data_IF_847678978803
#
_entry.id   IF_847678978803
#
_cell.length_a   1.000
_cell.length_b   1.000
_cell.length_c   1.000
_cell.angle_alpha   90.00
_cell.angle_beta   90.00
_cell.angle_gamma   90.00
#
_symmetry.space_group_name_H-M   'P 1'
#
loop_
_entity.id
_entity.type
_entity.pdbx_description
1 polymer ?
#
# COMPACT_ATOMS: atom_id res chain seq x y z
N UNK A 1 -10.99 -7.83 5.82
CA UNK A 1 -9.87 -7.04 6.33
C UNK A 1 -9.79 -6.04 5.55
N UNK A 2 -10.66 -4.84 5.43
CA UNK A 2 -10.03 -3.22 5.35
C UNK A 2 -8.70 -2.93 5.40
N UNK A 3 -7.87 -2.92 4.28
CA UNK A 3 -6.17 -2.26 4.68
C UNK A 3 -5.63 -2.38 5.76
N UNK A 4 -5.19 -3.71 5.28
CA UNK A 4 -3.64 -4.48 5.48
C UNK A 4 -2.81 -3.19 4.28
N UNK A 5 -1.86 -3.08 4.46
CA UNK A 5 -0.48 -2.27 3.56
C UNK A 5 -0.56 -3.37 2.82
N UNK A 6 -0.91 -3.31 1.90
CA UNK A 6 -0.33 -3.86 0.62
C UNK A 6 1.34 -3.25 0.07
N UNK A 7 2.23 -4.32 0.36
CA UNK A 7 3.67 -3.82 -0.05
C UNK A 7 4.55 -5.33 -1.46
N UNK A 8 4.96 -4.18 -2.14
CA UNK A 8 5.66 -5.47 -2.85
C UNK A 8 7.08 -5.62 -2.02
N UNK A 9 7.30 -7.15 -2.42
CA UNK A 9 8.45 -7.77 -2.03
C UNK A 9 9.20 -8.38 -2.98
N UNK A 10 10.65 -8.28 -3.17
CA UNK A 10 11.30 -9.35 -4.11
C UNK A 10 11.74 -10.49 -2.95
N UNK A 11 11.34 -11.64 -2.86
CA UNK A 11 11.98 -13.37 -2.39
C UNK A 11 13.31 -12.86 -2.62
N UNK A 12 14.22 -13.40 -1.27
CA UNK A 12 15.85 -13.53 -1.52
C UNK A 12 16.29 -14.26 -2.20
N UNK A 13 15.55 -15.34 -2.75
CA UNK A 13 15.78 -16.53 -3.72
C UNK A 13 14.65 -16.52 -4.67
N UNK A 14 14.52 -15.40 -5.21
CA UNK A 14 13.51 -15.19 -6.52
C UNK A 14 14.53 -15.83 -7.52
N UNK A 15 13.74 -16.80 -8.36
CA UNK A 15 14.16 -17.33 -9.87
C UNK A 15 14.57 -16.36 -10.74
N UNK A 16 13.82 -14.67 -10.89
CA UNK A 16 13.81 -13.90 -11.68
C UNK A 16 14.23 -12.46 -11.03
N UNK A 17 15.29 -12.38 -10.27
CA UNK A 17 14.92 -11.09 -8.85
C UNK A 17 14.76 -9.78 -9.75
N UNK A 18 15.87 -9.54 -10.78
CA UNK A 18 15.53 -7.98 -11.53
C UNK A 18 14.53 -8.22 -12.29
N UNK A 19 13.87 -8.83 -12.82
CA UNK A 19 12.45 -8.69 -13.76
C UNK A 19 11.08 -8.41 -12.53
N UNK A 20 11.42 -9.10 -11.48
CA UNK A 20 10.62 -8.52 -10.05
C UNK A 20 11.12 -7.38 -9.99
N UNK A 21 11.71 -7.46 -9.72
CA UNK A 21 12.30 -5.49 -9.48
C UNK A 21 12.10 -4.18 -10.64
N UNK A 22 12.16 -4.69 -11.96
CA UNK A 22 11.09 -4.35 -13.09
C UNK A 22 9.86 -4.07 -13.27
N UNK A 23 9.35 -5.01 -12.71
CA UNK A 23 7.64 -4.87 -12.52
C UNK A 23 7.15 -4.23 -11.02
N UNK A 24 8.04 -4.46 -10.17
CA UNK A 24 7.80 -3.47 -8.82
C UNK A 24 7.63 -1.82 -9.36
N UNK A 25 8.86 -1.66 -9.87
CA UNK A 25 8.69 -0.47 -10.65
C UNK A 25 7.93 0.21 -11.96
N UNK A 26 7.63 -0.51 -12.25
CA UNK A 26 6.59 -0.35 -13.31
C UNK A 26 5.11 -0.17 -12.64
N UNK A 27 4.84 -1.16 -11.65
CA UNK A 27 3.27 -1.09 -10.61
C UNK A 27 3.35 0.36 -10.02
N UNK A 28 4.50 0.48 -9.45
CA UNK A 28 4.74 1.94 -8.48
C UNK A 28 4.94 3.06 -9.25
N UNK A 29 4.79 2.56 -10.95
CA UNK A 29 4.96 4.36 -11.32
C UNK A 29 3.73 5.22 -11.21
N UNK A 30 3.58 6.44 -11.46
CA UNK A 30 2.81 7.32 -11.13
C UNK A 30 1.79 7.15 -12.10
N UNK A 31 1.92 6.78 -13.52
CA UNK A 31 1.02 6.12 -14.71
C UNK A 31 -0.10 4.92 -14.29
N UNK A 32 0.55 4.07 -14.01
CA UNK A 32 -0.16 2.67 -13.22
C UNK A 32 -0.78 3.21 -11.92
N UNK A 33 -0.26 3.80 -11.20
CA UNK A 33 -1.18 4.20 -9.62
C UNK A 33 -2.37 5.54 -9.81
N UNK A 34 -1.93 6.01 -10.73
CA UNK A 34 -2.97 6.98 -11.05
C UNK A 34 -3.90 6.10 -11.44
N UNK A 35 -4.03 4.99 -12.83
CA UNK A 35 -4.92 4.39 -13.53
C UNK A 35 -5.35 3.45 -13.03
N UNK A 36 -4.96 2.56 -12.61
CA UNK A 36 -5.24 1.17 -11.77
C UNK A 36 -5.29 1.33 -10.21
N UNK A 37 -5.24 2.08 -9.59
CA UNK A 37 -4.94 2.18 -8.33
C UNK A 37 -6.36 3.53 -7.95
N UNK A 38 -6.00 4.62 -8.00
CA UNK A 38 -7.14 5.95 -8.22
C UNK A 38 -8.04 5.91 -8.76
N UNK A 39 -8.22 5.79 -10.14
CA UNK A 39 -9.15 6.20 -10.92
C UNK A 39 -10.34 4.81 -10.83
N UNK A 40 -9.59 3.68 -11.13
CA UNK A 40 -10.41 2.36 -11.01
C UNK A 40 -10.78 1.81 -9.52
N UNK A 41 -10.24 2.42 -8.42
CA UNK A 41 -10.59 1.82 -7.39
C UNK A 41 -11.22 2.79 -6.37
N UNK A 42 -10.42 3.61 -6.78
CA UNK A 42 -10.43 5.07 -5.40
C UNK A 42 -9.95 4.89 -4.07
N UNK A 43 -8.67 4.03 -4.53
CA UNK A 43 -7.87 3.73 -2.99
C UNK A 43 -6.63 5.13 -3.57
N UNK A 44 -6.05 4.69 -2.04
CA UNK A 44 -4.45 5.68 -1.44
C UNK A 44 -4.02 5.02 -2.97
N UNK A 45 -3.10 5.66 -3.45
CA UNK A 45 -1.95 5.26 -4.22
C UNK A 45 -0.74 4.85 -3.21
N UNK A 46 -0.13 3.33 -3.58
CA UNK A 46 0.63 2.83 -3.03
C UNK A 46 2.17 3.49 -2.42
N UNK A 47 2.32 4.93 -3.71
CA UNK A 47 3.19 6.05 -3.29
C UNK A 47 2.83 7.12 -2.75
N UNK A 48 3.59 8.17 -2.80
CA UNK A 48 3.67 9.52 -2.27
C UNK A 48 2.28 10.06 -3.02
N UNK A 49 1.67 10.53 -2.63
CA UNK A 49 0.34 10.79 -3.45
C UNK A 49 0.64 12.70 -4.41
N UNK A 50 1.77 13.31 -3.91
CA UNK A 50 2.67 14.29 -4.55
C UNK A 50 3.12 13.47 -6.09
N UNK A 51 3.61 12.41 -6.46
CA UNK A 51 3.64 11.94 -8.14
C UNK A 51 2.54 11.76 -8.88
N UNK A 52 1.15 11.03 -8.00
CA UNK A 52 0.33 10.75 -8.53
C UNK A 52 -0.30 12.39 -9.25
N UNK A 53 -0.58 13.35 -7.82
CA UNK A 53 -1.06 14.36 -8.36
C UNK A 53 -1.40 14.98 -9.61
N UNK A 54 0.00 14.89 -10.66
CA UNK A 54 -0.16 15.50 -11.94
C UNK A 54 -0.82 14.17 -12.70
N UNK A 55 -0.81 13.47 -12.51
CA UNK A 55 -2.06 12.57 -13.54
C UNK A 55 -3.41 12.44 -13.02
N UNK A 56 -4.20 12.93 -12.00
CA UNK A 56 -5.41 13.06 -12.13
C UNK A 56 -6.07 14.26 -12.05
N UNK A 57 -7.17 14.24 -12.23
CA UNK A 57 -8.20 15.50 -12.40
C UNK A 57 -8.61 15.99 -11.10
N UNK A 58 -8.85 17.72 -11.20
CA UNK A 58 -9.15 18.01 -9.55
C UNK A 58 -9.95 17.44 -8.86
N UNK A 59 -11.17 16.93 -10.03
CA UNK A 59 -12.71 16.25 -9.30
C UNK A 59 -12.39 14.85 -8.29
N UNK A 60 -11.48 13.90 -9.38
CA UNK A 60 -10.65 12.63 -8.61
C UNK A 60 -9.96 12.75 -7.61
N UNK A 61 -8.93 13.81 -7.77
CA UNK A 61 -8.06 14.46 -6.38
C UNK A 61 -8.80 14.71 -5.22
N UNK A 62 -9.79 15.56 -5.21
CA UNK A 62 -10.72 16.14 -4.21
C UNK A 62 -11.53 15.21 -3.85
N UNK A 63 -12.17 14.28 -4.64
CA UNK A 63 -12.81 13.00 -4.07
C UNK A 63 -12.06 12.37 -3.34
N UNK A 64 -10.64 11.58 -3.30
CA UNK A 64 -9.78 11.29 -3.00
C UNK A 64 -9.29 11.14 -1.62
N UNK A 65 -9.13 12.40 -1.40
CA UNK A 65 -8.78 13.46 -0.27
C UNK A 65 -9.39 14.04 0.32
N UNK A 66 -10.95 14.07 0.10
CA UNK A 66 -12.23 14.95 0.99
C UNK A 66 -11.82 15.06 2.28
N UNK A 67 -11.46 13.51 2.93
CA UNK A 67 -11.51 13.55 4.55
C UNK A 67 -10.49 13.66 5.24
N UNK A 68 -9.46 13.17 4.56
CA UNK A 68 -8.11 13.24 5.22
C UNK A 68 -6.77 13.47 3.99
N UNK A 69 -6.24 14.73 4.26
CA UNK A 69 -4.81 15.03 3.11
C UNK A 69 -4.38 14.51 3.16
N UNK A 70 -3.39 14.63 1.93
CA UNK A 70 -2.05 14.01 1.81
C UNK A 70 -1.02 14.38 2.90
N UNK A 71 -1.59 15.46 3.50
CA UNK A 71 -0.10 16.08 4.60
C UNK A 71 -0.84 15.28 6.00
N UNK A 72 -2.26 15.26 5.92
CA UNK A 72 -2.59 14.65 7.40
C UNK A 72 -1.95 13.32 7.47
N UNK A 73 -2.12 12.34 6.16
CA UNK A 73 -1.29 11.00 5.57
C UNK A 73 0.06 10.91 6.06
N UNK A 74 0.81 12.33 5.95
CA UNK A 74 1.74 12.30 6.16
C UNK A 74 2.55 12.32 7.62
N UNK A 75 1.47 13.06 7.99
CA UNK A 75 2.09 13.83 9.55
C UNK A 75 1.68 12.42 10.52
N UNK A 76 0.42 11.65 10.14
CA UNK A 76 -0.24 11.20 11.31
C UNK A 76 -0.04 9.35 10.71
N UNK A 77 0.30 9.10 9.33
CA UNK A 77 -0.24 7.42 8.79
C UNK A 77 1.14 7.11 9.78
N UNK A 78 0.66 5.70 10.58
CA UNK A 78 1.94 4.76 11.24
C UNK A 78 1.68 3.54 10.25
N UNK A 79 3.26 3.04 10.29
CA UNK A 79 3.83 2.18 9.53
C UNK A 79 2.59 0.62 10.90
N UNK A 80 2.09 -0.31 10.61
CA UNK A 80 1.60 -1.22 11.20
C UNK A 80 2.62 -1.83 11.47
N UNK A 81 2.91 -2.27 12.77
CA UNK A 81 4.08 -3.43 13.32
C UNK A 81 3.65 -4.94 12.96
N UNK A 82 3.25 -4.76 11.51
CA UNK A 82 3.69 -6.41 10.92
C UNK A 82 3.74 -7.31 11.93
N UNK A 83 5.04 -7.45 11.95
CA UNK A 83 5.46 -8.45 12.53
C UNK A 83 5.35 -9.40 14.05
N UNK A 84 5.55 -8.15 15.15
CA UNK A 84 4.76 -8.36 16.36
C UNK A 84 3.24 -8.34 16.27
N UNK A 85 2.05 -7.84 15.41
CA UNK A 85 1.10 -8.42 14.87
C UNK A 85 0.48 -9.72 14.77
N UNK A 86 1.53 -10.25 14.00
CA UNK A 86 1.29 -11.48 13.51
C UNK A 86 1.93 -12.38 14.76
N UNK A 87 2.77 -12.14 15.09
CA UNK A 87 3.66 -12.87 16.41
C UNK A 87 2.68 -13.19 17.57
N UNK A 88 1.99 -11.93 17.95
CA UNK A 88 1.36 -12.20 18.93
C UNK A 88 0.04 -13.16 18.63
N UNK A 89 -0.68 -12.67 17.76
CA UNK A 89 -1.88 -13.55 17.16
C UNK A 89 -1.83 -14.78 17.14
N UNK A 90 -0.27 -15.45 16.59
CA UNK A 90 -0.01 -17.01 16.38
C UNK A 90 0.19 -16.98 17.84
N UNK A 91 0.81 -16.37 19.23
CA UNK A 91 0.91 -17.33 20.13
C UNK A 91 -0.85 -16.96 20.93
N UNK A 92 -1.48 -16.26 20.62
CA UNK A 92 -2.78 -16.51 20.96
C UNK A 92 -3.94 -17.22 20.51
N UNK A 93 -3.25 -17.59 19.58
CA UNK A 93 -4.34 -18.60 18.65
C UNK A 93 -3.53 -20.11 19.33
N UNK A 94 -2.55 -20.56 19.18
CA UNK A 94 -1.63 -21.27 19.80
C UNK A 94 -2.31 -21.65 21.28
N UNK A 95 -2.08 -21.08 21.85
CA UNK A 95 -2.74 -21.00 23.72
C UNK A 95 -4.10 -21.50 23.68
N UNK A 96 -4.79 -21.44 22.69
CA UNK A 96 -6.09 -21.97 22.64
C UNK A 96 -6.40 -22.77 22.14
N UNK A 97 -5.80 -23.08 20.90
CA UNK A 97 -6.36 -24.29 20.14
C UNK A 97 -5.59 -25.48 20.59
N UNK A 98 -4.34 -25.59 20.88
CA UNK A 98 -3.70 -26.74 21.32
C UNK A 98 -3.19 -27.45 22.45
N UNK A 99 -4.00 -26.73 23.04
CA UNK A 99 -4.32 -27.48 24.35
C UNK A 99 -5.68 -27.96 24.80
#
# INVERSE_FOLDING_TARGET
>A
MPGQPMYYVTPAKAAQPELAREFIALATSPEVQADGIVKQFNWYPGIDAQYVKPKLDDATWSKLFAEISPKALADYGKSFPIAPYFDDIKEGYESQVSN
#
